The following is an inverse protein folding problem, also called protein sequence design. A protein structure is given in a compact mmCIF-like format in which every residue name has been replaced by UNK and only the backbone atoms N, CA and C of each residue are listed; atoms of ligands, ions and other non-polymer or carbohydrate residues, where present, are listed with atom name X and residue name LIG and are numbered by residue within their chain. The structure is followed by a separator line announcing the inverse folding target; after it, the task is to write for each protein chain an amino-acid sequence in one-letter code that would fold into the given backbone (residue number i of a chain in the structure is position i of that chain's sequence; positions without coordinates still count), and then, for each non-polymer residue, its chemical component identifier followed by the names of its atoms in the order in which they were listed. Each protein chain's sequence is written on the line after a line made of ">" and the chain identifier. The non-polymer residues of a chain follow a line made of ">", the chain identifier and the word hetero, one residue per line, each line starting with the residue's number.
data_IF_130737513542
#
_entry.id   IF_130737513542
#
_cell.length_a   1.000
_cell.length_b   1.000
_cell.length_c   1.000
_cell.angle_alpha   90.00
_cell.angle_beta   90.00
_cell.angle_gamma   90.00
#
_symmetry.space_group_name_H-M   'P 1'
#
loop_
_entity.id
_entity.type
_entity.pdbx_description
1 polymer ?
#
# COMPACT_ATOMS: atom_id res chain seq x y z
N UNK A 1 -8.10 -11.00 13.18
CA UNK A 1 -7.57 -10.75 14.08
C UNK A 1 -6.28 -11.55 14.61
N UNK A 2 -6.05 -12.47 14.13
CA UNK A 2 -4.45 -13.29 14.75
C UNK A 2 -3.30 -13.21 14.00
N UNK A 3 -4.29 -13.13 12.24
CA UNK A 3 -2.87 -13.14 11.15
C UNK A 3 -2.57 -11.60 11.15
N UNK A 4 -3.41 -10.56 11.35
CA UNK A 4 -3.11 -9.04 11.24
C UNK A 4 -1.58 -8.71 12.46
N UNK A 5 -2.03 -9.39 13.28
CA UNK A 5 -1.00 -9.30 14.86
C UNK A 5 0.62 -10.11 14.36
N UNK A 6 0.32 -11.61 13.93
CA UNK A 6 1.63 -11.69 13.28
C UNK A 6 2.08 -11.00 11.85
N UNK A 7 1.45 -10.64 11.50
CA UNK A 7 1.78 -9.91 10.28
C UNK A 7 2.56 -8.68 10.68
N UNK A 8 1.99 -7.97 11.58
CA UNK A 8 2.74 -6.32 12.20
C UNK A 8 4.10 -7.34 12.85
N UNK A 9 4.08 -8.33 13.37
CA UNK A 9 5.01 -8.97 14.17
C UNK A 9 6.02 -9.29 13.44
N UNK A 10 5.71 -9.88 12.55
CA UNK A 10 6.74 -10.58 11.23
C UNK A 10 7.28 -9.19 10.59
N UNK A 11 6.70 -7.84 10.70
CA UNK A 11 6.93 -6.55 9.44
C UNK A 11 8.10 -5.85 11.03
N UNK A 12 7.31 -6.14 12.39
CA UNK A 12 8.21 -5.40 13.27
C UNK A 12 9.85 -5.91 13.06
N UNK A 13 9.73 -7.40 13.48
CA UNK A 13 10.88 -8.28 13.50
C UNK A 13 11.95 -8.16 12.12
N UNK A 14 11.51 -7.90 11.15
CA UNK A 14 12.22 -7.58 9.80
C UNK A 14 12.82 -6.10 9.96
N UNK A 15 12.17 -5.20 10.17
CA UNK A 15 12.50 -4.03 10.90
C UNK A 15 14.04 -3.89 11.52
N UNK A 16 13.72 -4.61 12.54
CA UNK A 16 14.64 -5.02 13.86
C UNK A 16 16.19 -5.73 13.12
N UNK A 17 15.55 -6.62 12.55
CA UNK A 17 16.46 -7.34 11.50
C UNK A 17 17.36 -7.04 10.16
N UNK A 18 16.90 -5.99 9.95
CA UNK A 18 17.28 -5.44 9.00
C UNK A 18 18.90 -5.77 7.81
N UNK A 19 19.40 -6.42 9.14
CA UNK A 19 20.75 -6.83 9.00
C UNK A 19 21.11 -8.28 8.47
N UNK A 20 20.01 -8.74 8.60
CA UNK A 20 20.16 -10.32 8.06
C UNK A 20 19.38 -10.32 6.83
N UNK A 21 18.33 -9.36 6.20
CA UNK A 21 17.87 -9.12 5.00
C UNK A 21 19.10 -8.72 3.99
N UNK A 22 20.07 -7.98 4.37
CA UNK A 22 21.49 -7.23 4.10
C UNK A 22 22.34 -8.52 3.90
N UNK A 23 22.52 -9.20 4.73
CA UNK A 23 23.31 -10.50 4.49
C UNK A 23 22.64 -10.79 3.82
N UNK A 24 21.78 -11.28 3.11
CA UNK A 24 21.02 -11.99 2.16
C UNK A 24 20.98 -11.62 0.80
N UNK A 25 21.91 -10.38 0.73
CA UNK A 25 22.39 -9.71 -0.66
C UNK A 25 20.92 -9.02 -0.94
N UNK A 26 19.87 -8.53 -0.14
CA UNK A 26 18.64 -7.72 -0.20
C UNK A 26 19.25 -6.48 -0.04
N UNK A 27 20.00 -5.40 -0.62
CA UNK A 27 19.88 -4.35 -0.59
C UNK A 27 18.71 -3.00 -0.41
N UNK A 28 18.11 -2.73 0.34
CA UNK A 28 17.25 -1.75 0.81
C UNK A 28 17.44 -0.34 -0.23
N UNK A 29 18.51 -0.04 -0.33
CA UNK A 29 19.17 1.15 -0.56
C UNK A 29 19.21 1.53 -2.40
N UNK A 30 18.63 2.55 -2.63
CA UNK A 30 18.65 3.23 -3.88
C UNK A 30 19.85 3.67 -4.75
N UNK A 31 20.83 2.38 -4.82
CA UNK A 31 22.13 2.84 -5.21
C UNK A 31 22.82 1.23 -5.95
N UNK A 32 22.34 -0.31 -6.08
CA UNK A 32 23.02 -1.12 -5.84
C UNK A 32 22.63 -1.32 -6.94
N UNK A 33 23.36 -1.81 -8.02
CA UNK A 33 23.82 -2.76 -9.18
C UNK A 33 23.71 -4.07 -9.20
N UNK A 34 22.65 -4.87 -9.40
CA UNK A 34 22.74 -6.25 -9.77
C UNK A 34 21.06 -6.62 -8.96
N UNK A 35 20.38 -5.93 -8.55
CA UNK A 35 18.73 -6.30 -8.67
C UNK A 35 18.35 -7.04 -9.19
N UNK A 36 18.15 -7.56 -10.79
CA UNK A 36 17.11 -8.18 -11.56
C UNK A 36 17.01 -9.63 -11.23
N UNK A 37 17.66 -9.88 -10.43
CA UNK A 37 17.53 -11.15 -9.92
C UNK A 37 16.01 -11.93 -9.23
N UNK A 38 15.88 -13.51 -9.88
CA UNK A 38 14.65 -14.25 -9.19
C UNK A 38 14.59 -14.11 -8.02
N UNK A 39 15.32 -13.63 -6.62
CA UNK A 39 15.46 -14.07 -5.41
C UNK A 39 14.96 -12.95 -4.89
N UNK A 40 15.73 -11.56 -5.43
CA UNK A 40 15.14 -9.83 -4.86
C UNK A 40 13.76 -9.46 -5.20
N UNK A 41 13.35 -10.59 -6.74
CA UNK A 41 12.18 -10.33 -6.70
C UNK A 41 11.02 -11.07 -5.74
N UNK A 42 11.48 -11.95 -5.62
CA UNK A 42 10.86 -13.31 -4.57
C UNK A 42 10.24 -12.36 -3.35
N UNK A 43 11.24 -11.64 -2.58
CA UNK A 43 11.99 -11.60 -1.25
C UNK A 43 11.11 -10.05 -1.56
N UNK A 44 11.28 -9.09 -2.19
CA UNK A 44 10.77 -7.88 -1.93
C UNK A 44 9.10 -8.28 -2.10
N UNK A 45 8.30 -8.86 -3.06
CA UNK A 45 6.98 -8.87 -3.22
C UNK A 45 6.39 -9.74 -2.18
N UNK A 46 7.56 -10.68 -1.55
CA UNK A 46 7.13 -11.68 -0.12
C UNK A 46 6.80 -10.49 0.66
N UNK A 47 7.49 -9.79 0.77
CA UNK A 47 7.98 -8.51 2.09
C UNK A 47 6.33 -7.84 1.77
N UNK A 48 5.95 -7.03 0.79
CA UNK A 48 5.31 -6.53 0.06
C UNK A 48 4.26 -6.85 0.72
N UNK A 49 3.91 -8.28 0.35
CA UNK A 49 2.77 -8.92 0.68
C UNK A 49 2.32 -9.18 2.10
N UNK A 50 3.43 -9.48 2.86
CA UNK A 50 3.06 -9.33 4.59
C UNK A 50 2.62 -7.43 5.19
N UNK A 51 3.71 -7.08 4.48
CA UNK A 51 3.34 -5.48 4.49
C UNK A 51 1.61 -5.33 4.32
N UNK A 52 1.62 -5.25 2.97
CA UNK A 52 -0.56 -5.26 2.61
C UNK A 52 -1.29 -6.33 3.53
N UNK A 53 -0.92 -7.58 4.14
CA UNK A 53 -1.96 -7.98 5.17
C UNK A 53 -2.00 -7.07 6.18
N UNK A 54 -0.55 -6.92 6.67
CA UNK A 54 -0.89 -5.94 8.30
C UNK A 54 -1.36 -4.99 8.16
N UNK A 55 -1.84 -3.80 6.81
CA UNK A 55 -2.20 -2.84 6.94
C UNK A 55 -3.64 -2.84 6.08
N UNK A 56 -4.02 -4.07 5.30
CA UNK A 56 -5.11 -3.79 4.65
C UNK A 56 -5.92 -4.75 5.18
N UNK A 57 -5.52 -5.93 6.16
CA UNK A 57 -6.62 -6.96 6.39
C UNK A 57 -7.73 -6.28 7.48
N UNK A 58 -7.14 -5.80 8.22
CA UNK A 58 -7.95 -4.69 9.51
C UNK A 58 -8.93 -3.70 8.70
N UNK A 59 -8.79 -3.19 7.42
CA UNK A 59 -9.67 -2.09 6.90
C UNK A 59 -10.64 -3.14 6.00
N UNK A 60 -10.28 -4.39 5.72
CA UNK A 60 -11.09 -5.24 4.12
C UNK A 60 -12.10 -6.18 5.50
N UNK A 61 -12.02 -5.94 6.72
CA UNK A 61 -12.11 -7.26 7.70
C UNK A 61 -14.11 -7.58 7.61
N UNK A 62 -14.69 -6.05 7.61
CA UNK A 62 -16.09 -6.04 7.66
C UNK A 62 -16.57 -7.17 6.05
N UNK A 63 -15.79 -6.53 5.11
CA UNK A 63 -16.16 -7.32 4.07
C UNK A 63 -15.98 -8.45 3.90
N UNK A 64 -15.32 -9.36 4.55
CA UNK A 64 -14.56 -10.65 4.37
C UNK A 64 -15.31 -11.68 5.46
N UNK A 65 -16.04 -10.78 6.43
CA UNK A 65 -16.76 -11.39 7.80
C UNK A 65 -17.77 -11.35 7.12
N UNK A 66 -18.47 -10.46 6.27
CA UNK A 66 -20.06 -10.42 5.52
C UNK A 66 -20.05 -11.61 4.16
N UNK A 67 -18.68 -11.09 3.61
CA UNK A 67 -18.96 -12.44 2.22
C UNK A 67 -18.84 -13.61 3.31
N UNK A 68 -18.07 -13.89 4.35
CA UNK A 68 -18.28 -15.21 4.71
C UNK A 68 -19.64 -15.74 5.23
N UNK A 69 -20.45 -15.10 5.82
CA UNK A 69 -21.97 -15.27 6.42
C UNK A 69 -22.72 -15.38 5.30
N UNK A 70 -22.84 -14.35 4.30
CA UNK A 70 -23.57 -14.72 3.19
C UNK A 70 -23.41 -16.33 2.54
N UNK A 71 -22.07 -16.17 2.19
CA UNK A 71 -21.55 -17.62 1.39
C UNK A 71 -21.49 -18.95 1.87
N UNK A 72 -21.64 -18.83 3.66
CA UNK A 72 -21.90 -20.19 4.25
C UNK A 72 -23.85 -20.13 4.18
N UNK A 73 -24.29 -19.15 4.58
CA UNK A 73 -25.60 -19.37 4.09
C UNK A 73 -26.46 -19.93 2.75
N UNK A 74 -25.45 -19.35 1.95
CA UNK A 74 -25.86 -19.98 0.20
C UNK A 74 -25.09 -21.43 -0.05
N UNK A 75 -23.86 -21.76 0.63
CA UNK A 75 -23.64 -22.84 0.19
C UNK A 75 -22.71 -23.79 1.20
N UNK A 76 -23.86 -24.13 1.88
CA UNK A 76 -23.56 -25.25 3.65
C UNK A 76 -23.18 -25.93 3.17
N UNK A 77 -22.80 -26.56 2.06
CA UNK A 77 -21.80 -28.09 1.91
C UNK A 77 -20.36 -27.59 1.06
N UNK A 78 -20.27 -25.87 1.06
CA UNK A 78 -18.91 -25.66 0.09
C UNK A 78 -18.20 -25.13 0.88
N UNK A 79 -17.04 -25.14 1.87
CA UNK A 79 -15.92 -25.08 2.29
C UNK A 79 -15.31 -23.87 1.33
N UNK A 80 -14.33 -23.02 1.77
CA UNK A 80 -13.26 -22.17 1.33
C UNK A 80 -13.48 -21.47 0.35
N UNK A 81 -14.83 -20.60 0.37
CA UNK A 81 -14.92 -19.19 -0.89
C UNK A 81 -14.74 -17.93 -0.21
N UNK A 82 -14.76 -17.84 1.12
CA UNK A 82 -14.27 -16.67 1.89
C UNK A 82 -12.45 -16.70 1.91
N UNK A 83 -11.93 -17.92 1.29
CA UNK A 83 -10.38 -17.90 1.52
C UNK A 83 -10.35 -17.59 -0.09
N UNK A 84 -10.89 -17.88 -0.89
CA UNK A 84 -10.59 -17.64 -1.91
C UNK A 84 -10.49 -15.97 -2.38
N UNK A 85 -11.75 -15.59 -1.84
CA UNK A 85 -12.05 -14.19 -1.86
C UNK A 85 -10.40 -13.16 -1.12
N UNK A 86 -10.06 -13.81 -0.02
CA UNK A 86 -9.02 -13.35 0.62
C UNK A 86 -8.07 -13.30 -0.56
N UNK A 87 -7.48 -14.90 -0.79
CA UNK A 87 -6.74 -14.83 -2.30
C UNK A 87 -6.56 -14.29 -3.04
N UNK A 88 -7.92 -13.75 -3.92
CA UNK A 88 -7.70 -13.32 -5.02
C UNK A 88 -7.59 -11.57 -4.60
N UNK A 89 -7.89 -10.75 -3.30
CA UNK A 89 -7.72 -9.78 -3.02
C UNK A 89 -5.96 -9.41 -2.48
N UNK A 90 -5.74 -10.41 -1.80
CA UNK A 90 -4.35 -10.12 -1.77
C UNK A 90 -3.70 -10.55 -2.63
N UNK A 91 -3.40 -11.18 -4.05
CA UNK A 91 -2.84 -11.58 -5.09
C UNK A 91 -2.86 -10.29 -5.80
N UNK A 92 -4.17 -8.91 -5.87
CA UNK A 92 -3.89 -7.91 -6.47
C UNK A 92 -2.96 -6.85 -5.94
N UNK A 93 -2.74 -6.95 -4.53
CA UNK A 93 -1.78 -6.27 -3.85
C UNK A 93 -0.23 -6.83 -3.52
N UNK A 94 -0.12 -8.18 -4.00
CA UNK A 94 1.26 -8.63 -4.75
C UNK A 94 1.72 -8.27 -5.71
N UNK A 95 0.21 -8.29 -6.81
CA UNK A 95 1.08 -7.54 -8.25
C UNK A 95 1.33 -6.40 -8.20
N UNK A 96 0.88 -5.17 -7.23
CA UNK A 96 1.07 -4.03 -7.25
C UNK A 96 2.51 -4.18 -6.63
N UNK A 97 3.08 -4.98 -6.03
CA UNK A 97 4.80 -5.02 -5.07
C UNK A 97 5.47 -5.28 -6.60
N UNK A 98 4.94 -6.23 -7.09
CA UNK A 98 5.77 -6.33 -8.20
C UNK A 98 6.02 -5.74 -9.53
N UNK A 99 4.70 -4.93 -9.68
CA UNK A 99 4.74 -3.72 -10.30
C UNK A 99 5.96 -2.27 -10.06
N UNK A 100 5.78 -2.20 -8.53
CA UNK A 100 6.75 -1.00 -7.92
C UNK A 100 7.85 -1.83 -8.14
N UNK A 101 8.09 -3.02 -7.69
CA UNK A 101 9.88 -4.06 -7.69
C UNK A 101 10.23 -3.50 -9.23
N UNK A 102 9.41 -3.74 -10.27
CA UNK A 102 9.55 -3.46 -11.88
C UNK A 102 10.15 -2.23 -12.26
N UNK A 103 9.24 -1.28 -11.40
CA UNK A 103 9.53 0.21 -12.19
C UNK A 103 10.45 0.72 -11.19
N UNK A 104 11.17 0.44 -9.65
CA UNK A 104 12.48 0.66 -9.39
C UNK A 104 13.41 -0.07 -10.18
N UNK A 105 13.68 -1.07 -10.28
CA UNK A 105 14.40 -2.08 -11.07
C UNK A 105 14.53 -0.90 -12.80
N UNK A 106 13.51 -0.75 -13.57
CA UNK A 106 13.68 0.53 -14.53
C UNK A 106 14.24 1.52 -14.05
N UNK A 107 13.87 2.17 -12.92
CA UNK A 107 14.13 3.93 -12.66
C UNK A 107 15.65 3.73 -12.11
N UNK A 108 16.15 2.33 -11.67
CA UNK A 108 18.14 2.31 -11.52
C UNK A 108 18.42 2.30 -12.94
N UNK A 109 18.04 1.75 -13.73
CA UNK A 109 18.76 1.74 -14.94
C UNK A 109 18.96 3.01 -15.52
N UNK A 110 17.55 3.97 -15.17
CA UNK A 110 17.88 5.15 -15.85
C UNK A 110 18.02 6.60 -14.80
N UNK A 111 18.87 6.06 -13.53
CA UNK A 111 19.22 6.79 -12.58
C UNK A 111 20.61 7.18 -13.11
N UNK A 112 21.51 6.99 -13.71
CA UNK A 112 22.36 7.40 -14.22
C UNK A 112 22.37 8.35 -15.24
N UNK A 113 21.69 7.69 -16.38
CA UNK A 113 21.49 9.55 -17.25
C UNK A 113 20.53 10.53 -17.03
N UNK A 114 19.03 10.07 -15.98
CA UNK A 114 18.61 11.26 -16.31
C UNK A 114 17.65 11.59 -14.35
N UNK A 115 18.53 10.82 -13.84
CA UNK A 115 18.15 11.75 -12.51
C UNK A 115 19.64 11.87 -11.44
N UNK A 116 20.72 11.91 -12.38
CA UNK A 116 21.88 12.16 -11.86
C UNK A 116 22.56 12.83 -10.49
N UNK A 117 21.58 13.57 -9.88
CA UNK A 117 21.63 13.85 -8.46
C UNK A 117 20.81 13.72 -7.24
N UNK A 118 21.00 13.99 -6.39
CA UNK A 118 20.12 13.88 -5.39
C UNK A 118 18.95 14.93 -5.29
N UNK A 119 19.43 16.25 -5.67
CA UNK A 119 18.23 17.03 -5.79
C UNK A 119 17.15 16.93 -6.87
N UNK A 120 17.20 16.13 -8.01
CA UNK A 120 16.30 16.17 -8.78
C UNK A 120 15.66 14.81 -8.38
N UNK A 121 15.85 14.22 -7.27
CA UNK A 121 15.65 12.82 -6.67
C UNK A 121 14.21 13.55 -5.95
N UNK A 122 14.51 14.39 -5.33
CA UNK A 122 14.01 14.52 -4.09
C UNK A 122 12.92 16.01 -4.54
N UNK A 123 12.90 16.34 -6.17
CA UNK A 123 12.03 17.29 -6.45
C UNK A 123 10.99 16.11 -7.39
N UNK A 124 11.93 15.11 -7.86
CA UNK A 124 10.78 13.64 -8.52
C UNK A 124 9.84 13.46 -7.47
N UNK A 125 10.04 13.17 -6.03
CA UNK A 125 9.52 13.11 -5.02
C UNK A 125 8.43 14.02 -4.54
N UNK A 126 9.12 14.81 -4.24
CA UNK A 126 7.65 16.29 -4.61
C UNK A 126 6.69 15.89 -5.49
N UNK A 127 7.22 16.15 -6.80
CA UNK A 127 6.11 16.14 -7.80
C UNK A 127 5.06 14.86 -7.53
N UNK A 128 5.88 13.83 -7.18
CA UNK A 128 4.74 12.97 -7.18
C UNK A 128 3.37 13.01 -5.66
N UNK A 129 4.45 13.50 -4.64
CA UNK A 129 3.09 13.71 -3.48
C UNK A 129 2.00 14.80 -4.11
N UNK A 130 2.61 16.04 -4.85
CA UNK A 130 1.50 16.51 -5.38
C UNK A 130 0.48 16.32 -6.27
N UNK A 131 1.24 15.33 -6.97
CA UNK A 131 0.38 14.00 -7.88
C UNK A 131 -0.99 13.55 -6.90
N UNK A 132 -0.10 12.33 -5.63
CA UNK A 132 -0.85 11.89 -5.16
C UNK A 132 -1.91 12.74 -3.99
N UNK A 133 -1.50 13.86 -3.89
CA UNK A 133 -2.38 14.96 -2.93
C UNK A 133 -3.32 15.25 -3.72
N UNK A 134 -3.55 15.72 -5.09
CA UNK A 134 -4.55 16.39 -5.36
C UNK A 134 -5.64 15.13 -6.18
N UNK A 135 -4.69 13.77 -6.15
CA UNK A 135 -5.79 12.85 -6.50
C UNK A 135 -6.54 12.19 -4.88
N UNK A 136 -6.58 12.99 -3.86
CA UNK A 136 -6.89 12.54 -2.84
C UNK A 136 -8.29 13.32 -3.23
N UNK A 137 -8.60 14.61 -3.59
CA UNK A 137 -9.55 14.84 -4.41
C UNK A 137 -10.16 14.72 -4.99
N UNK A 138 -9.80 13.68 -5.84
CA UNK A 138 -10.32 13.09 -7.22
C UNK A 138 -11.94 12.10 -6.72
N UNK A 139 -12.69 12.21 -8.29
CA UNK A 139 -13.98 11.78 -7.84
C UNK A 139 -13.88 9.95 -7.94
N UNK A 140 -12.52 9.73 -8.71
CA UNK A 140 -12.23 8.16 -8.82
C UNK A 140 -11.71 7.53 -7.22
N UNK A 141 -11.05 8.55 -6.45
CA UNK A 141 -10.84 8.11 -5.47
C UNK A 141 -12.19 8.11 -4.37
N UNK A 142 -13.00 9.09 -4.73
CA UNK A 142 -14.38 9.20 -3.74
C UNK A 142 -15.36 7.86 -4.18
N UNK A 143 -14.96 7.43 -5.54
CA UNK A 143 -16.28 6.04 -5.88
C UNK A 143 -15.86 4.97 -5.72
N UNK A 144 -14.10 4.36 -5.42
CA UNK A 144 -13.27 3.62 -5.07
C UNK A 144 -13.72 3.49 -3.70
N UNK A 145 -13.29 4.40 -3.01
CA UNK A 145 -13.94 4.40 -1.29
C UNK A 145 -15.08 4.15 -0.94
N UNK A 146 -16.41 4.41 -1.73
CA UNK A 146 -17.56 3.89 -1.16
C UNK A 146 -18.15 2.92 -1.20
N UNK A 147 -16.93 2.13 -2.44
CA UNK A 147 -17.57 0.76 -2.60
C UNK A 147 -16.75 -0.27 -0.99
N UNK A 148 -15.38 0.58 -0.64
CA UNK A 148 -14.72 0.16 0.59
C UNK A 148 -15.61 0.32 1.86
N UNK A 149 -16.23 1.55 1.80
CA UNK A 149 -17.15 2.23 3.24
C UNK A 149 -18.43 1.23 3.48
N UNK A 150 -19.24 0.47 2.32
CA UNK A 150 -20.51 0.05 2.03
C UNK A 150 -20.16 -1.14 1.53
N UNK A 151 -19.99 -2.26 2.73
CA UNK A 151 -19.27 -4.18 2.34
C UNK A 151 -20.86 -4.24 1.94
N UNK A 152 -21.60 -4.00 2.52
CA UNK A 152 -23.16 -4.50 2.20
C UNK A 152 -23.58 -4.27 1.14
N UNK A 153 -23.36 -3.25 0.53
CA UNK A 153 -24.29 -2.60 -1.38
C UNK A 153 -22.48 -3.47 -1.97
N UNK A 154 -21.62 -3.19 -1.83
CA UNK A 154 -20.54 -4.33 -2.90
C UNK A 154 -21.02 -5.67 -2.78
N UNK A 155 -21.27 -6.16 -1.79
CA UNK A 155 -21.76 -7.73 -1.59
C UNK A 155 -22.97 -7.75 -1.91
N UNK A 156 -24.03 -6.97 -2.34
CA UNK A 156 -24.99 -7.58 -2.76
C UNK A 156 -25.04 -7.19 -4.53
N UNK A 157 -24.14 -5.85 -4.71
CA UNK A 157 -23.94 -5.19 -6.34
C UNK A 157 -23.42 -6.85 -7.04
N UNK A 158 -22.11 -7.20 -6.22
CA UNK A 158 -21.19 -8.16 -7.00
C UNK A 158 -21.07 -9.42 -6.84
N UNK A 159 -22.13 -10.36 -6.12
CA UNK A 159 -22.91 -10.96 -5.74
C UNK A 159 -22.47 -12.32 -7.32
N UNK A 160 -21.46 -13.54 -6.88
CA UNK A 160 -21.56 -14.43 -7.61
C UNK A 160 -21.24 -15.47 -6.77
N UNK A 161 -22.39 -16.55 -7.25
CA UNK A 161 -22.28 -18.43 -6.90
C UNK A 161 -21.04 -18.89 -7.08
N UNK A 162 -20.46 -19.47 -6.40
CA UNK A 162 -19.43 -20.38 -5.89
C UNK A 162 -17.93 -20.33 -6.21
N UNK A 163 -17.09 -20.69 -6.30
CA UNK A 163 -15.61 -20.78 -6.09
C UNK A 163 -15.56 -19.18 -6.83
N UNK A 164 -15.83 -19.26 -8.19
CA UNK A 164 -14.91 -18.59 -8.94
C UNK A 164 -15.71 -17.10 -8.82
N UNK A 165 -16.83 -17.33 -8.53
CA UNK A 165 -17.41 -16.14 -7.67
C UNK A 165 -16.92 -15.58 -6.81
N UNK A 166 -16.47 -16.12 -5.55
CA UNK A 166 -15.48 -15.71 -4.41
C UNK A 166 -14.44 -15.02 -5.07
N UNK A 167 -13.58 -15.39 -5.79
CA UNK A 167 -12.16 -15.35 -6.98
C UNK A 167 -12.48 -13.95 -7.48
N UNK A 168 -13.92 -14.11 -8.12
CA UNK A 168 -13.81 -12.30 -8.76
C UNK A 168 -14.31 -11.21 -7.84
N UNK A 169 -14.60 -11.49 -6.67
CA UNK A 169 -15.07 -10.50 -6.29
C UNK A 169 -14.25 -9.98 -5.08
N UNK A 170 -13.34 -10.77 -4.40
CA UNK A 170 -12.21 -10.68 -3.97
C UNK A 170 -11.52 -9.92 -5.15
N UNK A 171 -10.91 -10.10 -5.94
CA UNK A 171 -10.23 -9.20 -7.34
C UNK A 171 -10.94 -7.95 -7.19
N UNK A 172 -12.51 -7.76 -7.48
CA UNK A 172 -12.82 -6.66 -7.55
C UNK A 172 -12.79 -6.22 -6.57
N UNK A 173 -12.77 -6.17 -5.43
CA UNK A 173 -12.60 -5.88 -3.57
C UNK A 173 -11.37 -4.98 -4.06
N UNK A 174 -10.38 -5.76 -4.44
CA UNK A 174 -8.81 -5.39 -4.48
C UNK A 174 -8.65 -4.66 -5.21
N UNK A 175 -8.76 -4.10 -6.18
CA UNK A 175 -8.81 -2.98 -7.40
C UNK A 175 -9.56 -1.77 -6.64
N UNK A 176 -11.07 -1.84 -5.80
CA UNK A 176 -11.67 -0.67 -5.87
C UNK A 176 -10.63 -0.34 -4.52
N UNK A 177 -9.77 -1.12 -3.23
CA UNK A 177 -8.91 -1.22 -2.07
C UNK A 177 -7.86 -0.06 -2.41
N UNK A 178 -7.53 -0.68 -3.68
CA UNK A 178 -6.22 0.04 -4.50
C UNK A 178 -6.38 1.21 -5.09
N UNK A 179 -7.70 1.37 -5.47
CA UNK A 179 -7.79 2.70 -6.08
C UNK A 179 -8.04 3.76 -4.96
N UNK A 180 -9.05 3.45 -3.83
CA UNK A 180 -9.05 4.09 -2.93
C UNK A 180 -7.88 4.94 -2.22
N UNK A 181 -6.82 4.00 -2.10
CA UNK A 181 -5.29 4.45 -0.90
C UNK A 181 -4.22 4.23 -1.65
N UNK A 182 -4.14 4.16 -3.36
CA UNK A 182 -2.77 4.01 -3.74
C UNK A 182 -1.95 5.10 -3.64
N UNK A 183 -2.91 6.63 -3.87
CA UNK A 183 -1.81 7.83 -3.15
C UNK A 183 -1.37 7.92 -2.00
N UNK A 184 -1.67 7.52 -1.07
CA UNK A 184 -1.54 7.07 0.55
C UNK A 184 -0.14 6.01 0.29
N UNK A 185 -0.10 5.20 -0.44
CA UNK A 185 0.96 4.40 -0.64
C UNK A 185 2.08 4.92 -1.06
N UNK A 186 2.09 5.84 -2.37
CA UNK A 186 3.23 6.51 -2.78
C UNK A 186 4.11 7.32 -1.44
N UNK A 187 3.05 7.91 -0.30
CA UNK A 187 3.71 8.25 0.97
C UNK A 187 4.43 7.49 1.73
N UNK A 188 3.86 6.35 2.02
CA UNK A 188 5.08 5.21 1.85
C UNK A 188 6.63 4.87 1.11
N UNK A 189 6.25 5.10 -0.24
CA UNK A 189 7.43 4.77 -1.15
C UNK A 189 8.48 6.17 -1.17
N UNK A 190 8.15 6.78 -0.36
CA UNK A 190 8.96 8.10 -0.69
C UNK A 190 9.49 8.51 1.17
N UNK A 191 9.12 8.40 1.60
CA UNK A 191 9.44 8.07 3.49
C UNK A 191 9.61 6.94 3.46
N UNK A 192 10.10 5.98 2.58
CA UNK A 192 10.53 4.60 3.18
C UNK A 192 9.63 3.27 3.55
N UNK A 193 9.52 2.45 2.96
CA UNK A 193 8.64 1.29 2.50
C UNK A 193 8.67 0.71 4.43
N UNK A 194 9.37 0.47 5.01
CA UNK A 194 10.33 -0.02 5.66
C UNK A 194 10.03 0.52 6.95
N UNK A 195 10.15 1.77 7.35
CA UNK A 195 9.83 2.97 8.32
C UNK A 195 8.35 2.15 9.16
N UNK A 196 8.18 1.29 10.19
CA UNK A 196 7.17 1.31 10.96
C UNK A 196 6.43 2.18 11.14
N UNK A 197 7.13 2.99 11.48
CA UNK A 197 5.79 4.15 12.08
C UNK A 197 5.29 4.93 11.13
N UNK A 198 5.60 5.56 9.64
CA UNK A 198 5.24 5.50 8.70
C UNK A 198 4.07 4.73 7.85
N UNK A 199 4.24 3.39 8.04
CA UNK A 199 3.23 2.26 7.52
C UNK A 199 1.99 2.17 9.12
N UNK A 200 2.29 2.60 9.79
CA UNK A 200 1.31 2.78 10.92
C UNK A 200 0.61 3.80 10.78
N UNK A 201 1.08 4.67 10.42
CA UNK A 201 0.32 6.06 10.49
C UNK A 201 -0.43 6.02 9.09
N UNK A 202 -0.46 5.71 8.07
CA UNK A 202 -0.94 5.30 6.89
C UNK A 202 -1.71 4.33 7.08
N UNK A 203 -1.51 2.94 7.27
CA UNK A 203 -2.30 2.48 7.91
C UNK A 203 -3.78 2.87 8.81
N UNK A 204 -3.42 3.62 9.69
CA UNK A 204 -4.42 4.20 10.71
C UNK A 204 -5.66 5.12 9.65
N UNK A 205 -4.80 5.69 8.60
CA UNK A 205 -5.31 6.82 8.37
C UNK A 205 -6.31 6.18 6.96
N UNK A 206 -5.68 4.86 6.57
CA UNK A 206 -6.23 4.43 5.36
C UNK A 206 -7.88 3.90 6.51
N UNK A 207 -7.45 3.43 7.36
CA UNK A 207 -8.64 2.77 8.52
C UNK A 207 -9.57 3.74 8.51
N UNK A 208 -9.51 5.02 9.12
CA UNK A 208 -9.97 5.86 9.47
C UNK A 208 -10.71 6.04 8.18
N UNK A 209 -10.23 6.70 7.35
CA UNK A 209 -11.09 6.90 5.86
C UNK A 209 -11.86 5.70 5.66
N UNK A 210 -11.74 4.55 5.84
CA UNK A 210 -12.51 3.68 5.41
C UNK A 210 -13.63 3.19 6.52
N UNK A 211 -13.30 3.47 7.83
CA UNK A 211 -14.72 3.43 9.01
C UNK A 211 -15.36 4.62 8.93
N UNK A 212 -14.85 5.69 9.11
CA UNK A 212 -15.44 6.97 9.01
C UNK A 212 -16.82 7.02 8.55
N UNK A 213 -18.05 7.68 9.40
CA UNK A 213 -19.55 7.27 8.47
C UNK A 213 -19.36 7.89 7.60
N UNK A 214 -18.92 9.33 7.33
CA UNK A 214 -19.15 10.55 6.58
C UNK A 214 -17.97 11.73 6.77
N UNK A 215 -16.61 12.16 7.12
CA UNK A 215 -16.19 13.35 6.48
C UNK A 215 -15.51 12.98 5.24
N UNK A 216 -15.91 13.60 4.37
CA UNK A 216 -14.97 14.01 2.96
C UNK A 216 -13.56 14.92 3.59
N UNK A 217 -13.76 15.27 4.53
CA UNK A 217 -12.98 16.05 5.06
C UNK A 217 -11.55 15.66 5.23
N UNK A 218 -11.32 14.65 5.78
CA UNK A 218 -10.18 13.25 6.42
C UNK A 218 -9.50 13.42 4.85
N UNK A 219 -9.69 12.92 3.71
CA UNK A 219 -9.09 12.80 2.15
C UNK A 219 -8.75 13.88 2.22
N UNK A 220 -9.61 14.84 1.99
CA UNK A 220 -9.45 16.23 1.84
C UNK A 220 -7.98 16.87 2.72
N UNK A 221 -7.80 16.87 3.80
CA UNK A 221 -6.71 17.46 4.87
C UNK A 221 -5.61 16.44 4.58
N UNK A 222 -5.79 14.85 4.05
CA UNK A 222 -4.45 14.23 3.66
C UNK A 222 -3.77 14.92 2.23
N UNK A 223 -4.78 15.14 1.50
CA UNK A 223 -4.37 15.82 -0.03
C UNK A 223 -3.63 16.83 0.16
N UNK A 224 -4.33 17.85 1.10
CA UNK A 224 -3.76 19.24 1.63
C UNK A 224 -2.29 19.33 2.02
N UNK A 225 -2.63 18.55 2.81
CA UNK A 225 -1.44 17.91 3.60
C UNK A 225 0.11 17.49 2.85
N UNK A 226 -0.23 16.54 1.91
CA UNK A 226 0.24 16.08 0.68
C UNK A 226 1.21 17.04 0.00
N UNK A 227 -0.07 17.71 -0.71
CA UNK A 227 0.38 18.83 -1.54
C UNK A 227 1.15 19.96 -1.10
N UNK A 228 0.90 20.24 0.47
CA UNK A 228 1.92 21.34 1.33
C UNK A 228 3.37 21.40 1.03
N UNK A 229 3.92 19.38 1.65
CA UNK A 229 5.01 18.85 1.40
C UNK A 229 5.41 18.54 0.48
N UNK A 230 4.93 18.50 -0.36
CA UNK A 230 5.36 18.35 -2.31
C UNK A 230 5.61 19.76 -2.33
N UNK A 231 5.37 20.43 -2.32
CA UNK A 231 5.01 22.30 -2.77
C UNK A 231 6.85 22.31 -1.91
N UNK A 232 6.21 22.61 -0.56
CA UNK A 232 7.58 22.88 0.61
C UNK A 232 9.42 21.95 -0.31
N UNK A 233 8.71 20.17 -0.70
CA UNK A 233 9.84 20.21 -1.42
C UNK A 233 10.40 20.44 -2.60
N UNK A 234 9.95 21.16 -2.99
CA UNK A 234 10.52 21.42 -4.42
C UNK A 234 10.93 23.07 -4.54
N UNK A 235 10.09 23.78 -3.66
CA UNK A 235 10.97 25.20 -3.41
C UNK A 235 11.44 24.97 -2.74
N UNK A 236 11.90 24.15 -1.76
CA UNK A 236 13.35 24.39 -0.99
C UNK A 236 13.64 23.14 -0.70
N UNK A 237 14.32 21.82 -1.63
CA UNK A 237 14.81 20.82 -1.47
C UNK A 237 16.15 20.98 -0.45
N UNK A 238 17.03 22.12 -0.19
CA UNK A 238 18.05 21.98 0.90
C UNK A 238 17.83 22.33 2.21
N UNK A 239 16.28 22.58 2.47
CA UNK A 239 16.03 22.84 3.92
C UNK A 239 15.93 21.44 4.12
N UNK A 240 14.80 20.77 3.47
CA UNK A 240 14.32 19.35 4.37
C UNK A 240 15.63 18.27 4.08
N UNK A 241 16.49 18.24 3.19
CA UNK A 241 17.83 17.76 3.03
C UNK A 241 18.58 18.31 4.23
N UNK A 242 18.47 19.47 4.95
CA UNK A 242 19.89 19.74 6.43
C UNK A 242 18.65 19.23 7.61
N UNK A 243 17.45 18.92 7.71
CA UNK A 243 16.51 18.45 8.70
C UNK A 243 16.65 17.35 8.35
N UNK A 244 16.87 16.31 7.78
CA UNK A 244 17.16 15.24 7.95
C UNK A 244 18.37 14.71 8.17
N UNK A 245 19.28 15.34 8.19
CA UNK A 245 20.41 14.80 8.46
C UNK A 245 20.54 15.19 9.72
N UNK A 246 20.14 15.88 10.61
CA UNK A 246 19.91 16.64 12.24
C UNK A 246 18.90 15.67 12.64
N UNK A 247 17.53 14.99 12.34
CA UNK A 247 17.13 13.80 12.55
C UNK A 247 17.61 12.67 12.58
N UNK A 248 18.36 12.14 11.88
CA UNK A 248 19.34 10.50 11.76
C UNK A 248 20.49 10.70 12.78
N UNK A 249 20.38 11.37 13.51
CA UNK A 249 22.04 12.04 14.30
C UNK A 249 21.89 11.64 15.75
N UNK A 250 19.92 11.85 16.45
CA UNK A 250 19.90 11.54 17.42
C UNK A 250 18.80 10.08 17.67
#
# INVERSE_FOLDING_TARGET
>A
MLITLVAWWITYSETRNMGLLMRLGVPMSLGMEGWADLTSFTVFTGMWAVMMIAMMLPSSYPTLLLHRTIYQKRNPTRSGGTFLFALSYFAVWSATGAFFYAAYVLLGYWRSSILGSDMTILRVAGAVLIIAGVYQWSHLKYACLEHCRNPLHFVMEHWHDGRLGALRMGGKHGFYCFGCCWGLMLVLLIMGVMHLGWMAAVGVLILAEKLAPSPAWLPKLAGLVMVAIGTLILISPRILFNLSSHVTIG
#
